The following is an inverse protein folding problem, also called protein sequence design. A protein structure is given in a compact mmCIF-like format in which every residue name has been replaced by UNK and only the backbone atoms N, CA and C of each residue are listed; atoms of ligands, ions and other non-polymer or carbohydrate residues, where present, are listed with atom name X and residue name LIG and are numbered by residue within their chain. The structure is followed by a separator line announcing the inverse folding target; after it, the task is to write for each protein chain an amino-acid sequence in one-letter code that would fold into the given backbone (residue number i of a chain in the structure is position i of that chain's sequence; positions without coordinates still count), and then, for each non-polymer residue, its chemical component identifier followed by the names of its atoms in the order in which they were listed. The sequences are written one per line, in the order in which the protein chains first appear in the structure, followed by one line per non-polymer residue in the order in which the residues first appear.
data_IF_473110041046
#
_entry.id   IF_473110041046
#
_cell.length_a   1.000
_cell.length_b   1.000
_cell.length_c   1.000
_cell.angle_alpha   90.00
_cell.angle_beta   90.00
_cell.angle_gamma   90.00
#
_symmetry.space_group_name_H-M   'P 1'
#
loop_
_entity.id
_entity.type
_entity.pdbx_description
1 polymer ?
#
# COMPACT_ATOMS: atom_id res chain seq x y z
N UNK A 1 26.59 -4.42 6.54
CA UNK A 1 25.54 -4.21 5.32
C UNK A 1 24.48 -3.50 5.99
N UNK A 2 24.50 -1.80 5.74
CA UNK A 2 23.85 -0.90 5.87
C UNK A 2 22.19 -0.13 4.91
N UNK A 3 22.46 -0.27 3.99
CA UNK A 3 21.79 -0.38 2.78
C UNK A 3 19.87 -0.08 2.45
N UNK A 4 19.58 -1.25 3.33
CA UNK A 4 18.08 -1.59 3.42
C UNK A 4 17.44 -0.75 3.57
N UNK A 5 17.71 -0.58 5.51
CA UNK A 5 16.20 0.55 5.67
C UNK A 5 16.60 2.00 5.25
N UNK A 6 18.22 2.64 4.46
CA UNK A 6 17.92 3.64 4.01
C UNK A 6 16.98 3.60 2.70
N UNK A 7 16.71 2.72 1.66
CA UNK A 7 16.23 2.79 0.86
C UNK A 7 14.76 2.44 0.85
N UNK A 8 14.54 1.67 2.20
CA UNK A 8 12.84 1.69 2.78
C UNK A 8 12.54 3.27 3.14
N UNK A 9 13.43 3.79 3.58
CA UNK A 9 13.04 5.42 4.10
C UNK A 9 13.13 6.21 2.71
N UNK A 10 13.74 5.87 2.13
CA UNK A 10 13.55 6.99 0.56
C UNK A 10 12.31 6.44 -0.19
N UNK A 11 12.13 5.41 -0.52
CA UNK A 11 10.72 5.09 -0.81
C UNK A 11 9.41 5.07 -0.13
N UNK A 12 9.26 5.09 1.18
CA UNK A 12 7.90 5.26 1.59
C UNK A 12 7.70 7.29 1.51
N UNK A 13 9.06 7.79 1.76
CA UNK A 13 9.01 9.17 1.97
C UNK A 13 8.87 10.04 -0.06
N UNK A 14 9.01 9.02 -0.54
CA UNK A 14 8.86 9.14 -2.41
C UNK A 14 7.42 8.57 -2.01
N UNK A 15 6.72 7.58 -1.86
CA UNK A 15 5.24 7.65 -2.04
C UNK A 15 4.36 8.33 -1.24
N UNK A 16 5.35 8.91 -0.44
CA UNK A 16 4.07 10.11 0.75
C UNK A 16 3.91 11.25 -0.50
N UNK A 17 5.22 11.61 -1.11
CA UNK A 17 5.22 12.47 -2.03
C UNK A 17 4.24 12.12 -3.27
N UNK A 18 4.44 11.12 -3.90
CA UNK A 18 4.06 11.33 -5.21
C UNK A 18 2.03 10.99 -4.84
N UNK A 19 1.26 10.34 -3.71
CA UNK A 19 0.20 10.56 -3.15
C UNK A 19 -0.38 11.62 -2.33
N UNK A 20 0.65 12.84 -1.96
CA UNK A 20 0.19 14.27 -1.38
C UNK A 20 0.07 13.96 -0.25
N UNK A 21 0.49 12.78 0.58
CA UNK A 21 -0.31 11.85 2.18
C UNK A 21 1.10 12.86 3.35
N UNK A 22 0.85 13.35 4.38
CA UNK A 22 1.28 14.14 5.22
C UNK A 22 1.34 12.57 6.57
N UNK A 23 2.68 12.37 6.97
CA UNK A 23 2.93 12.05 8.14
C UNK A 23 2.08 11.58 9.49
N UNK A 24 1.42 12.36 9.38
CA UNK A 24 0.06 12.69 10.54
C UNK A 24 -1.34 12.18 9.64
N UNK A 25 -1.06 12.51 8.55
CA UNK A 25 -2.70 11.13 8.05
C UNK A 25 -2.19 9.65 7.38
N UNK A 26 -0.59 9.63 7.41
CA UNK A 26 -0.19 8.41 7.46
C UNK A 26 -0.57 7.35 8.82
N UNK A 27 -0.40 8.21 9.50
CA UNK A 27 -0.04 7.65 10.86
C UNK A 27 -1.82 7.30 11.50
N UNK A 28 -3.08 8.09 11.22
CA UNK A 28 -3.99 8.06 11.35
C UNK A 28 -4.47 7.27 10.99
N UNK A 29 -4.55 7.11 9.53
CA UNK A 29 -4.90 6.35 8.76
C UNK A 29 -4.51 4.25 8.86
N UNK A 30 -3.24 4.28 9.01
CA UNK A 30 -2.22 3.19 9.20
C UNK A 30 -2.90 2.66 11.28
N UNK A 31 -3.08 3.40 12.18
CA UNK A 31 -3.07 3.35 13.16
C UNK A 31 -1.62 3.06 13.71
N UNK A 32 -0.67 3.88 13.49
CA UNK A 32 0.47 3.47 13.72
C UNK A 32 0.88 4.77 14.74
N UNK A 33 1.95 4.88 15.54
CA UNK A 33 2.29 5.89 16.41
C UNK A 33 3.50 6.89 14.79
N UNK A 34 2.56 8.18 15.18
CA UNK A 34 3.78 9.10 14.63
C UNK A 34 5.47 8.83 14.85
N UNK A 35 5.68 8.56 15.93
CA UNK A 35 7.14 8.13 16.20
C UNK A 35 7.68 6.47 15.22
N UNK A 36 6.64 5.91 15.47
CA UNK A 36 7.64 5.00 14.65
C UNK A 36 7.45 4.96 13.41
N UNK A 37 6.25 6.28 12.78
CA UNK A 37 7.10 6.37 11.07
C UNK A 37 7.96 7.12 10.96
N UNK A 38 8.01 8.13 12.18
CA UNK A 38 8.87 9.04 12.18
C UNK A 38 10.41 7.89 11.85
N UNK A 39 10.66 7.00 12.70
CA UNK A 39 11.53 6.58 12.58
C UNK A 39 12.06 5.38 11.54
N UNK A 40 11.16 4.68 10.73
CA UNK A 40 11.32 4.35 9.29
C UNK A 40 11.86 5.50 8.63
N UNK A 41 10.69 6.61 8.55
CA UNK A 41 11.55 7.12 7.27
C UNK A 41 12.63 8.47 7.82
N UNK A 42 12.82 8.18 9.10
CA UNK A 42 14.45 8.92 9.13
C UNK A 42 15.95 7.11 9.22
N UNK A 43 15.06 5.87 8.87
CA UNK A 43 15.67 4.74 8.53
C UNK A 43 16.85 4.21 9.44
N UNK A 44 16.00 4.97 10.76
CA UNK A 44 16.21 4.53 11.91
C UNK A 44 16.58 2.63 12.50
N UNK A 45 14.95 2.47 11.68
CA UNK A 45 14.60 1.09 12.46
C UNK A 45 13.73 0.56 11.15
N UNK A 46 13.68 -0.37 10.99
CA UNK A 46 13.24 -1.26 10.16
C UNK A 46 11.96 -1.81 10.64
N UNK A 47 11.03 -1.44 9.85
CA UNK A 47 9.66 -2.07 9.63
C UNK A 47 9.41 -3.60 9.65
N UNK A 48 8.38 -3.98 10.47
CA UNK A 48 8.09 -5.52 9.88
C UNK A 48 7.48 -5.70 9.38
N UNK A 49 6.85 -7.61 8.76
CA UNK A 49 6.51 -7.67 7.33
C UNK A 49 5.18 -7.42 7.28
N UNK A 50 3.89 -7.16 8.69
CA UNK A 50 3.00 -7.13 8.12
C UNK A 50 2.76 -5.50 8.16
N UNK A 51 3.52 -4.75 8.76
CA UNK A 51 3.92 -3.32 8.57
C UNK A 51 4.23 -3.00 7.14
N UNK A 52 4.87 -3.65 6.30
CA UNK A 52 5.18 -3.56 5.00
C UNK A 52 4.13 -3.95 4.03
N UNK A 53 3.19 -5.01 4.84
CA UNK A 53 2.06 -5.26 3.97
C UNK A 53 0.94 -4.24 4.05
N UNK A 54 0.67 -3.17 5.19
CA UNK A 54 0.06 -2.77 5.01
C UNK A 54 0.08 -1.36 4.15
N UNK A 55 1.34 -1.17 4.59
CA UNK A 55 1.89 -0.03 3.27
C UNK A 55 1.60 0.11 2.11
N UNK A 56 2.31 -1.08 1.78
CA UNK A 56 1.90 -1.62 0.41
C UNK A 56 0.26 -1.44 -0.09
N UNK A 57 -0.82 -2.17 0.66
CA UNK A 57 -1.94 -2.01 0.50
C UNK A 57 -2.63 -0.98 0.53
N UNK A 58 -2.12 -0.44 1.35
CA UNK A 58 -2.21 1.62 1.63
C UNK A 58 -1.97 2.69 0.23
N UNK A 59 -0.60 2.48 -0.40
CA UNK A 59 -0.76 2.79 -1.01
C UNK A 59 -0.68 1.90 -2.95
N UNK A 60 -0.98 1.20 -2.21
CA UNK A 60 -2.06 0.19 -3.64
C UNK A 60 -0.23 -0.20 -4.62
N UNK A 61 0.80 -0.14 -3.74
CA UNK A 61 1.90 -1.02 -4.55
C UNK A 61 2.29 -1.86 -4.12
N UNK A 62 3.30 -2.89 -4.73
CA UNK A 62 4.36 -4.26 -4.40
C UNK A 62 4.57 -3.58 -3.17
N UNK A 63 5.33 -5.14 -2.55
CA UNK A 63 5.88 -4.90 -1.16
C UNK A 63 7.25 -4.74 -2.22
N UNK A 64 7.72 -5.28 -3.36
CA UNK A 64 9.08 -5.13 -3.90
C UNK A 64 9.25 -3.46 -4.08
N UNK A 65 8.56 -2.84 -4.29
CA UNK A 65 8.64 -1.34 -4.52
C UNK A 65 9.21 -0.71 -2.98
N UNK A 66 8.52 -1.27 -2.08
CA UNK A 66 9.05 -0.63 -0.75
C UNK A 66 10.89 -1.01 -0.18
N UNK A 67 10.79 -2.30 -0.63
CA UNK A 67 12.45 -2.99 -0.54
C UNK A 67 13.62 -2.67 -1.12
N UNK A 68 13.09 -2.63 -2.76
CA UNK A 68 14.12 -2.87 -3.93
C UNK A 68 14.45 -1.34 -4.33
N UNK A 69 16.07 -0.91 -3.97
CA UNK A 69 16.24 0.43 -4.54
C UNK A 69 16.09 0.35 -6.17
N UNK A 70 15.72 1.44 -6.09
CA UNK A 70 15.27 2.59 -7.91
C UNK A 70 16.36 2.10 -8.60
N UNK A 71 17.29 0.95 -8.82
CA UNK A 71 18.25 0.95 -9.83
C UNK A 71 17.52 0.41 -10.74
N UNK A 72 17.25 0.34 -12.09
CA UNK A 72 16.49 -0.74 -13.04
C UNK A 72 15.71 -0.41 -13.45
N UNK A 73 14.82 0.53 -14.31
CA UNK A 73 13.23 -0.28 -15.09
C UNK A 73 14.59 -1.86 -15.40
N UNK A 74 13.61 -2.52 -15.27
CA UNK A 74 13.37 -3.78 -16.62
C UNK A 74 12.30 -3.83 -16.35
N UNK A 75 11.74 -3.25 -17.95
CA UNK A 75 10.52 -3.71 -18.06
C UNK A 75 11.10 -5.55 -18.71
N UNK A 76 10.05 -5.89 -17.59
CA UNK A 76 9.53 -7.06 -17.57
C UNK A 76 7.70 -7.07 -17.87
N UNK A 77 6.90 -6.30 -19.04
CA UNK A 77 6.06 -6.22 -19.44
C UNK A 77 5.21 -8.11 -18.94
N UNK A 78 3.79 -7.46 -18.72
CA UNK A 78 2.89 -7.97 -18.15
C UNK A 78 2.29 -9.19 -17.79
N UNK A 79 2.15 -9.12 -16.20
CA UNK A 79 0.84 -9.80 -15.58
C UNK A 79 -0.21 -9.53 -15.14
N UNK A 80 -1.16 -9.58 -15.38
CA UNK A 80 -2.46 -8.95 -14.77
C UNK A 80 -2.66 -9.44 -13.47
N UNK A 81 -1.81 -8.89 -12.22
CA UNK A 81 -2.20 -9.07 -10.98
C UNK A 81 -3.72 -9.35 -10.91
N UNK A 82 -4.23 -10.12 -10.63
CA UNK A 82 -5.72 -10.51 -10.12
C UNK A 82 -5.77 -9.78 -9.04
N UNK A 83 -6.50 -8.65 -9.28
CA UNK A 83 -7.99 -7.54 -7.72
C UNK A 83 -8.82 -9.02 -7.51
N UNK A 84 -7.88 -9.54 -6.73
CA UNK A 84 -9.06 -10.82 -5.21
C UNK A 84 -9.65 -9.76 -4.77
N UNK A 85 -11.02 -9.17 -5.24
CA UNK A 85 -12.09 -8.76 -4.63
C UNK A 85 -12.57 -10.03 -4.02
N UNK A 86 -12.13 -10.83 -3.29
CA UNK A 86 -12.88 -11.37 -2.44
C UNK A 86 -13.78 -10.81 -1.01
N UNK A 87 -15.07 -10.95 -0.88
CA UNK A 87 -15.78 -10.61 0.44
C UNK A 87 -15.76 -8.97 0.35
N UNK A 88 -16.72 -8.38 0.24
CA UNK A 88 -18.23 -8.51 0.82
C UNK A 88 -18.85 -7.29 0.06
N UNK A 89 -20.00 -7.71 -1.02
CA UNK A 89 -21.12 -6.83 -1.57
C UNK A 89 -22.47 -7.77 -1.89
N UNK A 90 -22.39 -8.00 -0.62
CA UNK A 90 -24.21 -8.38 -0.23
C UNK A 90 -25.07 -7.09 -1.04
N UNK A 91 -25.71 -7.79 -1.84
CA UNK A 91 -26.30 -6.56 -3.20
C UNK A 91 -27.48 -7.93 -2.01
N UNK A 92 -28.25 -7.25 -1.04
CA UNK A 92 -29.92 -6.76 -0.92
C UNK A 92 -30.04 -5.71 -1.56
N UNK A 93 -30.55 -6.27 -2.85
CA UNK A 93 -31.71 -5.01 -3.24
C UNK A 93 -33.04 -6.14 -3.39
N UNK A 94 -33.79 -6.47 -2.87
CA UNK A 94 -35.02 -7.18 -3.05
C UNK A 94 -35.86 -5.80 -3.61
N UNK A 95 -36.84 -6.33 -4.14
CA UNK A 95 -37.90 -5.88 -4.43
C UNK A 95 -38.25 -4.81 -5.98
N UNK A 96 -39.32 -4.87 -6.85
CA UNK A 96 -39.80 -4.49 -7.66
C UNK A 96 -39.14 -3.99 -8.81
N UNK A 97 -39.46 -5.26 -9.89
CA UNK A 97 -40.08 -4.96 -11.83
C UNK A 97 -40.83 -6.16 -11.98
N UNK A 98 -41.79 -6.46 -11.53
CA UNK A 98 -43.03 -7.29 -12.63
C UNK A 98 -42.96 -6.71 -13.79
N UNK A 99 -42.86 -7.40 -14.84
CA UNK A 99 -44.14 -7.23 -16.15
C UNK A 99 -43.62 -8.18 -17.17
N UNK A 100 -44.19 -9.57 -17.09
CA UNK A 100 -45.21 -10.19 -17.94
C UNK A 100 -44.23 -10.28 -19.49
N UNK A 101 -44.10 -11.16 -19.82
CA UNK A 101 -43.80 -11.90 -20.95
C UNK A 101 -44.39 -13.70 -21.15
N UNK A 102 -45.12 -13.93 -21.68
CA UNK A 102 -46.22 -15.35 -21.90
C UNK A 102 -47.02 -15.58 -20.88
#
# INVERSE_FOLDING_TARGET
MLGNKEIMAKNISRLMKENNIDRNKLSRDLKISYTTLSDWINAKTYPRIDKIEMLAKYFGVEKSSLVESPSKIVQLDTLPVKKNTSCIKRYLLACLFTQKKI
#
